data_IF_373032361542
#
_entry.id   IF_373032361542
#
_cell.length_a   1.000
_cell.length_b   1.000
_cell.length_c   1.000
_cell.angle_alpha   90.00
_cell.angle_beta   90.00
_cell.angle_gamma   90.00
#
_symmetry.space_group_name_H-M   'P 1'
#
loop_
_entity.id
_entity.type
_entity.pdbx_description
1 polymer ?
#
# COMPACT_ATOMS: atom_id res chain seq x y z
N UNK A 1 12.08 -16.21 -1.18
CA UNK A 1 12.98 -14.80 -1.08
C UNK A 1 12.29 -13.61 0.18
N UNK A 2 10.80 -13.67 -0.32
CA UNK A 2 10.51 -12.30 1.06
C UNK A 2 11.06 -12.60 2.46
N UNK A 3 10.81 -14.01 3.15
CA UNK A 3 10.86 -14.01 3.93
C UNK A 3 12.78 -14.07 4.49
N UNK A 4 13.60 -14.58 3.38
CA UNK A 4 14.82 -14.78 3.83
C UNK A 4 15.24 -13.47 3.88
N UNK A 5 15.07 -12.64 3.21
CA UNK A 5 14.99 -10.92 3.11
C UNK A 5 14.34 -10.40 4.64
N UNK A 6 13.60 -11.10 5.01
CA UNK A 6 13.45 -10.25 6.50
C UNK A 6 14.16 -11.11 7.44
N UNK A 7 14.62 -12.24 7.23
CA UNK A 7 15.32 -12.82 8.70
C UNK A 7 16.94 -12.54 8.24
N UNK A 8 17.39 -12.51 7.49
CA UNK A 8 18.75 -12.13 6.89
C UNK A 8 19.13 -10.24 7.18
N UNK A 9 18.36 -9.37 7.15
CA UNK A 9 18.40 -8.44 7.69
C UNK A 9 17.73 -7.69 8.69
N UNK A 10 16.43 -8.27 9.63
CA UNK A 10 16.05 -8.31 10.78
C UNK A 10 14.66 -7.62 10.63
N UNK A 11 14.49 -7.74 9.51
CA UNK A 11 12.84 -6.99 9.29
C UNK A 11 12.29 -7.42 10.09
N UNK A 12 10.73 -6.68 9.97
CA UNK A 12 9.30 -7.41 10.63
C UNK A 12 8.67 -6.19 9.78
N UNK A 13 8.95 -5.91 8.74
CA UNK A 13 7.68 -6.05 8.17
C UNK A 13 8.00 -5.58 6.53
N UNK A 14 8.05 -6.09 5.68
CA UNK A 14 8.00 -5.71 4.20
C UNK A 14 7.25 -5.69 3.25
N UNK A 15 7.45 -5.35 2.03
CA UNK A 15 6.69 -5.69 0.56
C UNK A 15 7.67 -6.18 -0.80
N UNK A 16 7.19 -6.60 -1.66
CA UNK A 16 7.40 -6.29 -3.02
C UNK A 16 7.15 -5.49 -4.41
N UNK A 17 8.08 -5.69 -5.07
CA UNK A 17 7.55 -5.33 -5.64
C UNK A 17 6.54 -5.97 -7.22
N UNK A 18 5.39 -5.55 -7.30
CA UNK A 18 4.63 -6.62 -8.34
C UNK A 18 4.72 -5.94 -9.57
N UNK A 19 3.88 -6.98 -10.95
CA UNK A 19 3.43 -6.29 -12.34
C UNK A 19 1.94 -6.30 -12.57
N UNK A 20 1.42 -5.22 -13.62
CA UNK A 20 0.12 -5.88 -13.39
C UNK A 20 -0.30 -6.20 -15.03
N UNK A 21 -0.98 -7.16 -14.90
CA UNK A 21 -1.93 -8.02 -15.66
C UNK A 21 -3.39 -7.74 -15.96
N UNK A 22 -3.89 -7.70 -17.47
CA UNK A 22 -5.13 -7.58 -17.58
C UNK A 22 -6.44 -8.71 -17.18
N UNK A 23 -7.06 -8.60 -17.58
CA UNK A 23 -8.36 -9.79 -17.04
C UNK A 23 -8.10 -11.01 -18.26
N UNK A 24 -7.27 -11.05 -18.98
CA UNK A 24 -6.81 -12.57 -19.69
C UNK A 24 -5.17 -12.51 -18.84
N UNK A 25 -5.07 -12.20 -18.04
CA UNK A 25 -3.72 -12.97 -17.59
C UNK A 25 -2.54 -12.59 -18.11
N UNK A 26 -2.88 -11.75 -19.53
CA UNK A 26 -1.40 -10.72 -20.10
C UNK A 26 -0.84 -9.49 -19.35
N UNK A 27 0.64 -9.78 -19.27
CA UNK A 27 1.51 -8.86 -18.43
C UNK A 27 1.05 -7.69 -19.31
N UNK A 28 0.79 -6.27 -18.60
CA UNK A 28 0.77 -5.05 -19.02
C UNK A 28 1.89 -4.41 -19.81
N UNK A 29 2.84 -4.79 -18.73
CA UNK A 29 4.35 -4.51 -19.33
C UNK A 29 4.56 -3.20 -17.79
N UNK A 30 3.43 -3.24 -16.88
CA UNK A 30 3.42 -2.14 -15.94
C UNK A 30 3.43 -2.83 -14.53
N UNK A 31 5.26 -2.24 -13.68
CA UNK A 31 5.34 -2.60 -13.12
C UNK A 31 5.58 -1.15 -11.79
N UNK A 32 4.85 -2.04 -10.74
CA UNK A 32 4.73 -0.68 -9.64
C UNK A 32 6.13 -1.46 -8.17
N UNK A 33 6.56 -0.28 -8.07
CA UNK A 33 7.63 -0.37 -6.32
C UNK A 33 7.15 0.27 -5.92
N UNK A 34 8.04 0.60 -4.54
CA UNK A 34 7.81 2.17 -3.52
C UNK A 34 9.27 2.40 -3.38
N UNK A 35 9.56 3.23 -2.65
CA UNK A 35 10.57 3.43 -1.49
C UNK A 35 11.11 2.03 -0.58
N UNK A 36 12.54 1.88 -0.60
CA UNK A 36 13.15 0.70 -0.07
C UNK A 36 13.10 0.76 1.28
N UNK A 37 12.36 2.23 2.18
CA UNK A 37 12.27 2.15 3.18
C UNK A 37 11.23 3.35 3.19
N UNK A 38 10.35 2.80 4.26
CA UNK A 38 9.06 3.13 4.51
C UNK A 38 8.68 3.26 6.16
N UNK A 39 9.18 4.45 6.95
CA UNK A 39 8.87 4.69 8.24
C UNK A 39 7.37 4.60 9.06
N UNK A 40 7.00 5.29 9.57
CA UNK A 40 5.60 5.21 10.43
C UNK A 40 5.41 6.61 9.42
N UNK A 41 5.92 7.77 9.39
CA UNK A 41 5.64 8.88 8.59
C UNK A 41 5.26 9.01 7.31
N UNK A 42 6.20 8.06 6.71
CA UNK A 42 5.80 7.92 5.22
C UNK A 42 4.67 6.80 4.96
N UNK A 43 4.64 6.03 5.87
CA UNK A 43 3.64 5.29 5.89
C UNK A 43 2.26 5.83 5.90
N UNK A 44 2.32 7.00 6.82
CA UNK A 44 1.36 8.49 6.64
C UNK A 44 0.77 8.92 5.69
N UNK A 45 2.01 9.35 4.90
CA UNK A 45 2.24 10.29 4.09
C UNK A 45 1.21 9.25 2.43
N UNK A 46 1.47 8.01 2.43
CA UNK A 46 1.26 7.31 1.28
C UNK A 46 1.01 5.82 1.57
N UNK A 47 0.17 4.76 1.28
CA UNK A 47 -0.17 3.35 1.02
C UNK A 47 0.59 2.96 -0.33
N UNK A 48 2.02 2.73 0.19
CA UNK A 48 3.58 2.30 -0.36
C UNK A 48 3.26 1.05 -1.11
N UNK A 49 2.95 -0.13 -0.07
CA UNK A 49 2.82 -1.53 -0.48
C UNK A 49 1.35 -1.72 -1.42
N UNK A 50 1.66 -2.78 -1.86
CA UNK A 50 0.80 -3.35 -2.68
C UNK A 50 0.15 -4.87 -1.72
N UNK A 51 -1.20 -4.66 -1.10
CA UNK A 51 -2.03 -5.84 0.11
C UNK A 51 -1.40 -7.25 -0.35
N UNK A 52 -0.89 -7.34 -1.92
CA UNK A 52 -0.64 -9.17 -2.38
C UNK A 52 0.58 -9.25 -1.75
N UNK A 53 1.92 -7.74 -1.50
CA UNK A 53 2.83 -8.25 -1.49
C UNK A 53 3.43 -7.89 0.10
N UNK A 54 2.74 -7.65 1.05
CA UNK A 54 2.96 -7.60 2.33
C UNK A 54 3.64 -8.82 2.90
N UNK A 55 4.22 -9.03 3.65
CA UNK A 55 4.75 -9.97 4.82
C UNK A 55 5.18 -8.61 6.18
N UNK A 56 4.34 -9.38 7.14
CA UNK A 56 4.91 -9.43 8.65
C UNK A 56 5.22 -10.36 9.96
N UNK A 57 6.29 -9.78 10.53
CA UNK A 57 6.37 -10.50 11.75
C UNK A 57 5.45 -10.78 12.51
N UNK A 58 4.39 -11.67 13.25
CA UNK A 58 3.05 -11.31 13.82
C UNK A 58 3.42 -11.35 15.41
N UNK A 59 4.75 -12.55 15.64
CA UNK A 59 5.38 -12.17 17.02
C UNK A 59 5.61 -10.90 17.44
N UNK A 60 6.61 -9.89 16.51
CA UNK A 60 6.73 -8.48 16.75
C UNK A 60 5.70 -7.70 17.17
N UNK A 61 4.96 -7.81 15.60
CA UNK A 61 3.83 -6.70 15.56
C UNK A 61 2.61 -7.24 16.32
N UNK A 62 1.98 -8.41 16.45
CA UNK A 62 1.13 -8.94 17.23
C UNK A 62 0.09 -9.16 16.15
N UNK A 63 -1.45 -9.60 16.61
CA UNK A 63 -2.34 -9.59 15.40
C UNK A 63 -3.36 -8.60 14.99
N UNK A 64 -2.98 -7.70 13.73
CA UNK A 64 -3.77 -6.88 13.64
C UNK A 64 -4.89 -7.08 12.74
N UNK A 65 -5.78 -6.74 13.13
CA UNK A 65 -7.35 -6.74 12.29
C UNK A 65 -7.55 -5.52 11.51
N UNK A 66 -8.14 -6.06 10.60
CA UNK A 66 -8.59 -4.90 9.51
C UNK A 66 -9.75 -4.19 9.74
N UNK A 67 -9.74 -3.21 9.29
CA UNK A 67 -10.50 -1.56 10.00
C UNK A 67 -11.84 -1.92 9.29
N UNK A 68 -13.02 -1.79 9.85
CA UNK A 68 -13.82 -1.38 9.18
C UNK A 68 -14.79 -0.87 8.60
N UNK A 69 -13.79 -0.48 7.09
CA UNK A 69 -14.08 0.45 6.25
C UNK A 69 -14.16 -0.31 4.86
N UNK A 70 -15.01 -0.53 4.23
CA UNK A 70 -15.09 -0.78 2.53
C UNK A 70 -14.00 -1.19 1.87
N UNK A 71 -13.01 0.63 1.87
CA UNK A 71 -11.99 0.48 0.94
C UNK A 71 -10.74 1.02 1.75
N UNK A 72 -9.45 0.93 1.65
CA UNK A 72 -8.59 1.29 2.32
C UNK A 72 -8.10 0.52 3.52
N UNK A 73 -8.89 -0.60 4.07
CA UNK A 73 -8.91 -1.30 4.50
C UNK A 73 -7.74 -2.29 5.24
N UNK A 74 -7.09 -2.69 4.03
CA UNK A 74 -5.61 -2.91 4.20
C UNK A 74 -4.29 -1.60 4.51
N UNK A 75 -4.57 -0.72 3.82
CA UNK A 75 -4.06 0.59 4.53
C UNK A 75 -4.18 0.47 5.79
N UNK A 76 -5.06 0.69 6.90
CA UNK A 76 -5.37 0.69 8.62
C UNK A 76 -4.28 0.03 8.96
N UNK A 77 -4.46 -1.64 8.38
CA UNK A 77 -3.46 -2.24 8.86
C UNK A 77 -2.11 -1.85 8.83
N UNK A 78 -1.40 -1.52 7.49
CA UNK A 78 -0.16 -0.94 7.51
C UNK A 78 0.24 0.05 8.30
N UNK A 79 -0.62 0.98 8.51
CA UNK A 79 -0.39 2.35 9.35
C UNK A 79 -0.70 1.66 10.81
N UNK A 80 -0.80 0.44 10.97
CA UNK A 80 -1.13 0.16 12.57
C UNK A 80 0.03 -0.76 12.71
N UNK A 81 0.70 -1.87 11.48
CA UNK A 81 2.12 -2.41 11.60
C UNK A 81 3.14 -1.45 11.89
N UNK A 82 3.08 -0.40 10.65
CA UNK A 82 4.50 0.87 11.13
C UNK A 82 4.23 1.25 12.80
N UNK A 83 3.26 1.34 13.44
CA UNK A 83 3.57 1.71 14.87
C UNK A 83 5.09 0.83 15.34
N UNK A 84 4.75 -0.13 15.23
CA UNK A 84 5.64 -1.01 15.83
C UNK A 84 7.01 -1.69 15.01
N UNK A 85 6.60 -1.71 13.82
CA UNK A 85 8.03 -1.90 12.88
C UNK A 85 7.89 -0.82 11.56
N UNK A 86 8.65 -0.57 10.96
CA UNK A 86 9.26 0.29 9.60
C UNK A 86 8.78 -0.89 8.59
N UNK A 87 8.50 -0.20 7.41
CA UNK A 87 8.22 -1.75 6.22
C UNK A 87 9.77 -1.44 5.20
N UNK A 88 10.42 -2.62 4.58
CA UNK A 88 11.05 -2.61 3.56
C UNK A 88 10.61 -3.39 2.54
N UNK A 89 11.42 -2.57 1.20
CA UNK A 89 11.00 -3.13 -0.10
C UNK A 89 12.39 -4.36 -0.64
N UNK A 90 11.30 -5.47 -1.30
CA UNK A 90 12.09 -6.36 -1.65
C UNK A 90 12.05 -5.97 -2.90
N UNK A 91 13.20 -4.89 -3.82
CA UNK A 91 13.02 -4.98 -4.76
C UNK A 91 12.93 -5.91 -5.84
N UNK A 92 12.41 -6.95 -5.79
CA UNK A 92 11.83 -8.01 -6.73
C UNK A 92 10.42 -8.28 -7.49
N UNK A 93 10.60 -8.38 -8.60
CA UNK A 93 8.54 -8.69 -8.95
C UNK A 93 8.22 -10.10 -8.44
N UNK A 94 7.90 -10.09 -7.57
CA UNK A 94 7.15 -11.56 -6.79
C UNK A 94 5.80 -11.71 -6.95
N UNK A 95 4.80 -10.78 -7.38
CA UNK A 95 3.68 -10.80 -7.37
C UNK A 95 3.27 -10.19 -8.48
N UNK A 96 1.84 -10.82 -9.25
CA UNK A 96 1.32 -10.25 -10.39
C UNK A 96 -0.28 -9.85 -9.90
N UNK A 97 -0.70 -8.49 -10.46
CA UNK A 97 -1.96 -8.07 -10.06
C UNK A 97 -2.83 -7.51 -11.35
N UNK A 98 -4.15 -8.42 -10.95
CA UNK A 98 -4.86 -8.26 -12.33
C UNK A 98 -5.95 -7.05 -11.95
N UNK A 99 -5.60 -6.30 -12.92
CA UNK A 99 -6.46 -4.80 -12.99
C UNK A 99 -7.57 -4.61 -14.50
N UNK A 100 -8.59 -4.20 -13.73
CA UNK A 100 -9.36 -3.79 -14.94
C UNK A 100 -10.43 -4.43 -14.58
N UNK A 101 -10.90 -5.58 -13.56
CA UNK A 101 -11.81 -6.80 -13.36
C UNK A 101 -13.21 -5.58 -13.24
N UNK A 102 -14.58 -6.24 -13.86
CA UNK A 102 -15.67 -5.60 -13.62
C UNK A 102 -15.94 -5.92 -12.00
N UNK A 103 -16.34 -4.76 -11.91
CA UNK A 103 -16.97 -4.97 -10.17
C UNK A 103 -15.53 -4.78 -9.38
N UNK A 104 -14.39 -4.49 -9.71
CA UNK A 104 -13.14 -4.47 -8.64
C UNK A 104 -13.49 -3.15 -7.28
N UNK A 105 -13.29 -3.72 -6.39
CA UNK A 105 -12.95 -2.40 -5.30
C UNK A 105 -12.31 -1.36 -5.89
N UNK A 106 -10.85 -1.54 -6.67
CA UNK A 106 -10.12 -0.94 -6.84
C UNK A 106 -10.39 0.36 -7.94
N UNK A 107 -11.24 -0.02 -8.82
CA UNK A 107 -11.65 1.03 -9.78
C UNK A 107 -12.56 2.06 -9.37
N UNK A 108 -12.00 3.25 -9.46
CA UNK A 108 -13.41 4.42 -8.69
C UNK A 108 -13.05 5.57 -9.68
N UNK A 109 -13.82 6.51 -9.76
CA UNK A 109 -13.72 8.42 -9.84
C UNK A 109 -13.27 8.81 -8.42
N UNK A 110 -12.02 10.20 -8.79
CA UNK A 110 -11.46 10.64 -8.09
C UNK A 110 -12.34 11.11 -6.92
N UNK A 111 -13.46 11.56 -6.85
CA UNK A 111 -14.13 11.76 -5.65
C UNK A 111 -14.52 10.96 -5.01
N UNK A 112 -14.69 9.12 -5.43
CA UNK A 112 -15.01 8.13 -4.29
C UNK A 112 -13.52 8.02 -3.83
N UNK A 113 -12.43 8.07 -4.43
CA UNK A 113 -10.70 8.16 -3.59
C UNK A 113 -10.70 9.08 -2.29
N UNK A 114 -11.01 10.32 -2.87
CA UNK A 114 -11.29 11.39 -1.74
C UNK A 114 -12.07 11.02 -0.25
N UNK A 115 -13.05 10.53 -0.64
CA UNK A 115 -14.31 10.44 0.43
C UNK A 115 -13.55 8.94 1.46
N UNK A 116 -13.06 8.10 0.28
CA UNK A 116 -12.22 6.86 1.25
C UNK A 116 -11.37 7.04 1.98
N UNK A 117 -10.69 8.07 1.64
CA UNK A 117 -8.77 8.64 2.33
C UNK A 117 -9.46 9.09 3.20
N UNK A 118 -10.65 10.16 3.26
CA UNK A 118 -10.98 11.22 4.22
C UNK A 118 -11.25 9.91 5.43
N UNK A 119 -12.38 8.97 5.19
CA UNK A 119 -13.08 7.97 5.98
C UNK A 119 -11.98 7.01 6.62
N UNK A 120 -10.52 6.94 5.61
CA UNK A 120 -10.07 6.20 6.83
C UNK A 120 -9.29 7.30 7.58
N UNK A 121 -9.18 8.11 7.13
CA UNK A 121 -8.16 9.09 8.77
C UNK A 121 -9.53 9.38 9.73
N UNK A 122 -10.60 9.58 9.48
CA UNK A 122 -11.35 10.26 10.31
C UNK A 122 -12.22 9.06 11.05
N UNK A 123 -13.03 8.20 10.38
CA UNK A 123 -13.49 6.76 11.11
C UNK A 123 -12.76 5.52 11.51
N UNK A 124 -11.46 5.60 10.52
CA UNK A 124 -10.31 4.24 11.09
C UNK A 124 -9.20 4.38 12.28
N UNK A 125 -8.83 5.76 11.62
CA UNK A 125 -7.70 5.81 12.22
C UNK A 125 -8.37 7.02 13.54
N UNK A 126 -9.39 7.81 13.81
CA UNK A 126 -10.09 8.46 14.94
C UNK A 126 -8.96 9.39 15.01
N UNK A 127 -8.65 10.35 13.85
CA UNK A 127 -8.44 11.61 13.60
C UNK A 127 -9.63 12.55 13.90
N UNK A 128 -9.29 13.74 14.37
CA UNK A 128 -10.21 14.59 14.05
C UNK A 128 -10.51 15.78 12.56
N UNK A 129 -11.46 16.74 12.35
CA UNK A 129 -11.40 16.79 11.27
C UNK A 129 -10.37 17.71 10.34
N UNK A 130 -9.56 18.38 10.84
CA UNK A 130 -8.61 18.84 10.65
C UNK A 130 -7.24 18.14 10.01
N UNK A 131 -6.79 16.94 10.80
CA UNK A 131 -6.11 15.75 10.52
C UNK A 131 -6.31 15.35 9.73
N UNK A 132 -7.80 14.94 9.54
CA UNK A 132 -8.06 14.02 8.34
C UNK A 132 -8.05 14.45 7.36
N UNK A 133 -8.54 15.57 6.81
CA UNK A 133 -8.39 16.44 5.87
C UNK A 133 -6.94 16.61 5.21
N UNK A 134 -5.91 17.13 6.12
CA UNK A 134 -4.47 17.26 6.30
C UNK A 134 -4.20 15.89 5.51
N UNK A 135 -4.27 14.58 6.02
CA UNK A 135 -3.51 13.66 5.19
C UNK A 135 -4.25 13.16 4.41
N UNK A 136 -5.40 13.45 4.12
CA UNK A 136 -6.49 13.04 3.34
C UNK A 136 -5.05 13.76 1.58
N UNK A 137 -5.41 14.98 2.27
CA UNK A 137 -4.58 15.79 0.99
C UNK A 137 -3.16 15.42 0.41
N UNK A 138 -2.39 14.87 2.30
CA UNK A 138 -1.09 14.77 2.04
C UNK A 138 -1.08 13.18 1.06
N UNK A 139 -1.78 11.84 0.87
CA UNK A 139 -1.91 11.39 0.56
C UNK A 139 -2.32 11.33 -1.07
N UNK A 140 -3.49 12.04 -1.15
CA UNK A 140 -3.90 12.61 -2.73
C UNK A 140 -2.03 12.65 -3.51
N UNK A 141 -1.39 13.92 -2.84
CA UNK A 141 -0.16 14.25 -3.80
C UNK A 141 0.41 13.20 -3.50
N UNK A 142 1.47 12.67 -2.43
CA UNK A 142 1.99 11.46 -2.68
C UNK A 142 1.39 10.26 -3.50
N UNK A 143 0.07 10.12 -3.83
CA UNK A 143 -0.34 9.19 -5.03
C UNK A 143 -0.39 10.04 -6.55
N UNK A 144 0.28 10.95 -6.75
CA UNK A 144 0.39 11.51 -7.96
C UNK A 144 2.49 11.24 -7.80
N UNK A 145 2.81 11.95 -6.98
CA UNK A 145 4.57 11.61 -6.59
C UNK A 145 4.36 9.58 -6.94
N UNK A 146 4.02 8.96 -6.29
CA UNK A 146 3.82 7.94 -6.70
C UNK A 146 3.82 7.22 -8.34
N UNK A 147 2.77 7.61 -8.63
CA UNK A 147 2.46 7.20 -9.92
C UNK A 147 3.61 7.85 -11.03
N UNK A 148 4.07 8.97 -10.64
CA UNK A 148 5.25 9.67 -11.50
C UNK A 148 5.99 8.75 -11.43
N UNK A 149 6.90 8.18 -10.33
CA UNK A 149 8.29 7.99 -10.01
C UNK A 149 8.61 6.13 -9.38
N UNK A 150 7.29 5.82 -9.52
CA UNK A 150 7.29 4.45 -9.15
C UNK A 150 6.15 3.41 -9.69
N UNK A 151 5.85 3.79 -10.76
CA UNK A 151 5.00 3.35 -12.02
C UNK A 151 5.75 3.20 -13.33
N UNK A 152 6.12 2.01 -13.31
CA UNK A 152 7.05 2.68 -15.02
C UNK A 152 6.57 1.26 -15.72
N UNK A 153 6.26 1.56 -16.83
CA UNK A 153 5.88 1.14 -18.25
C UNK A 153 7.47 0.36 -18.67
N UNK A 154 7.53 -0.74 -18.54
CA UNK A 154 9.10 -1.91 -19.15
C UNK A 154 8.30 -1.99 -20.99
N UNK A 155 8.80 -1.40 -22.03
CA UNK A 155 8.82 -1.42 -23.35
C UNK A 155 9.41 -3.05 -23.28
N UNK A 156 8.66 -3.89 -23.86
CA UNK A 156 9.12 -5.35 -24.56
C UNK A 156 10.27 -4.76 -25.72
#
# INVERSE_FOLDING_TARGET
>A
KQLRFMVENGYKFSYTAYQEMDNDGRETGVVIRGPKHVSKLGMFAFCWPGCLTVMYDREVVGLIQIADIKKNNDYTMWLKICQKADCYLLDEVLAKYRRGRVGSISTHGYSTMVKWHYKLWHKAMGKNFLASLFWTCTNLVCGVYKKLFYVKKISK
#
